data_IF_814222807768
#
_entry.id   IF_814222807768
#
_cell.length_a   1.000
_cell.length_b   1.000
_cell.length_c   1.000
_cell.angle_alpha   90.00
_cell.angle_beta   90.00
_cell.angle_gamma   90.00
#
_symmetry.space_group_name_H-M   'P 1'
#
loop_
_entity.id
_entity.type
_entity.pdbx_description
1 polymer ?
#
# COMPACT_ATOMS: atom_id res chain seq x y z
N UNK A 1 9.03 7.29 -0.87
CA UNK A 1 10.43 6.71 -1.73
C UNK A 1 11.37 5.89 -0.84
N UNK A 2 11.91 4.98 -0.92
CA UNK A 2 13.04 4.50 -0.21
C UNK A 2 14.15 5.04 -0.67
N UNK A 3 14.93 5.58 -0.16
CA UNK A 3 16.58 5.93 -0.74
C UNK A 3 17.64 4.90 -0.67
N UNK A 4 17.42 3.89 -0.51
CA UNK A 4 18.42 2.52 -0.21
C UNK A 4 17.53 1.41 -1.45
N UNK A 5 16.58 1.83 -2.36
CA UNK A 5 16.63 0.94 -3.68
C UNK A 5 17.59 1.26 -4.45
N UNK A 6 18.02 0.13 -5.34
CA UNK A 6 18.89 0.15 -6.06
C UNK A 6 18.16 -0.04 -7.95
N UNK A 7 17.91 0.94 -8.24
CA UNK A 7 17.41 1.30 -9.88
C UNK A 7 18.30 0.17 -10.92
N UNK A 8 19.63 -0.22 -10.86
CA UNK A 8 20.37 -1.03 -11.33
C UNK A 8 19.69 -2.32 -11.57
N UNK A 9 19.10 -2.64 -10.55
CA UNK A 9 18.13 -3.89 -10.41
C UNK A 9 17.00 -4.15 -10.88
N UNK A 10 16.42 -2.72 -11.17
CA UNK A 10 14.89 -2.88 -11.87
C UNK A 10 14.57 -3.78 -13.12
N UNK A 11 13.75 -4.33 -13.51
CA UNK A 11 13.54 -5.24 -14.42
C UNK A 11 12.93 -4.53 -15.50
N UNK A 12 12.74 -4.56 -16.86
CA UNK A 12 12.25 -3.54 -17.85
C UNK A 12 10.67 -2.53 -17.68
N UNK A 13 10.17 -3.73 -17.23
CA UNK A 13 8.66 -2.99 -16.62
C UNK A 13 8.43 -2.21 -15.88
N UNK A 14 9.37 -2.14 -14.36
CA UNK A 14 9.56 -0.94 -13.38
C UNK A 14 10.35 -0.15 -14.10
N UNK A 15 11.24 -0.29 -14.66
CA UNK A 15 11.95 0.71 -15.35
C UNK A 15 10.70 1.66 -16.68
N UNK A 16 9.93 1.23 -16.98
CA UNK A 16 9.14 1.67 -18.23
C UNK A 16 7.44 2.19 -17.19
N UNK A 17 7.50 1.32 -16.12
CA UNK A 17 6.24 1.99 -15.55
C UNK A 17 6.11 2.65 -14.04
N UNK A 18 7.40 2.23 -13.25
CA UNK A 18 7.24 2.95 -12.47
C UNK A 18 8.23 4.39 -11.81
N UNK A 19 9.40 4.12 -12.33
CA UNK A 19 10.57 4.76 -12.07
C UNK A 19 10.05 6.29 -12.49
N UNK A 20 9.70 6.10 -13.60
CA UNK A 20 9.11 7.63 -14.60
C UNK A 20 8.44 8.26 -13.65
N UNK A 21 7.42 7.15 -12.39
CA UNK A 21 6.88 8.36 -11.97
C UNK A 21 6.96 8.65 -10.49
N UNK A 22 8.34 8.98 -10.07
CA UNK A 22 9.23 9.00 -8.69
C UNK A 22 9.09 10.55 -8.66
N UNK A 23 9.15 11.09 -7.66
CA UNK A 23 9.65 12.40 -7.76
C UNK A 23 11.17 12.93 -7.92
N UNK A 24 11.08 14.54 -8.38
CA UNK A 24 12.62 14.23 -8.41
C UNK A 24 13.34 14.06 -6.93
N UNK A 25 15.01 13.72 -7.32
CA UNK A 25 15.76 13.30 -6.16
C UNK A 25 15.81 14.11 -4.81
N UNK A 26 15.79 15.33 -5.26
CA UNK A 26 15.68 16.47 -4.46
C UNK A 26 14.49 16.56 -3.34
N UNK A 27 13.58 15.41 -3.80
CA UNK A 27 12.10 16.00 -2.99
C UNK A 27 12.34 15.16 -1.93
N UNK A 28 12.11 15.75 -0.34
CA UNK A 28 11.60 15.11 0.82
C UNK A 28 10.94 14.13 0.78
N UNK A 29 10.10 13.74 -0.36
CA UNK A 29 9.71 12.28 -0.43
C UNK A 29 10.69 10.82 -0.08
N UNK A 30 11.67 11.28 -0.50
CA UNK A 30 12.88 10.59 -0.50
C UNK A 30 13.39 9.76 1.36
N UNK A 31 13.35 9.13 1.37
CA UNK A 31 13.18 8.78 3.19
C UNK A 31 14.15 7.44 2.95
N UNK A 32 15.03 7.05 4.52
CA UNK A 32 15.70 6.11 4.39
C UNK A 32 14.79 4.80 4.60
N UNK A 33 14.44 3.55 4.53
CA UNK A 33 13.61 2.36 5.20
C UNK A 33 13.48 2.43 6.70
N UNK A 34 14.04 3.05 7.12
CA UNK A 34 13.95 3.32 8.92
C UNK A 34 12.93 4.82 9.17
N UNK A 35 13.11 5.68 8.88
CA UNK A 35 12.36 6.75 8.77
C UNK A 35 11.06 6.14 7.87
N UNK A 36 10.74 6.14 6.72
CA UNK A 36 9.55 5.32 6.34
C UNK A 36 8.69 4.07 7.69
N UNK A 37 9.53 3.18 7.77
CA UNK A 37 9.41 2.51 9.40
C UNK A 37 8.44 3.13 10.43
N UNK A 38 9.09 4.22 10.87
CA UNK A 38 9.17 5.09 11.93
C UNK A 38 7.67 6.49 11.58
N UNK A 39 7.65 6.97 9.87
CA UNK A 39 6.76 7.55 9.84
C UNK A 39 5.84 6.44 9.77
N UNK A 40 5.24 5.36 9.15
CA UNK A 40 4.12 4.41 8.86
C UNK A 40 3.73 3.93 10.10
N UNK A 41 4.59 3.63 11.13
CA UNK A 41 4.19 3.05 12.47
C UNK A 41 3.69 4.42 12.97
N UNK A 42 4.22 5.22 13.35
CA UNK A 42 3.16 6.70 13.73
C UNK A 42 1.83 7.03 12.83
N UNK A 43 1.99 6.99 11.79
CA UNK A 43 0.18 6.84 10.71
C UNK A 43 -0.16 5.90 11.45
N UNK A 44 0.00 5.17 10.92
CA UNK A 44 -1.11 3.07 11.68
C UNK A 44 -1.45 2.97 13.03
N UNK A 45 -0.77 3.61 13.83
CA UNK A 45 -1.27 3.47 15.08
C UNK A 45 -0.77 4.57 15.83
N UNK A 46 -1.35 5.86 16.07
CA UNK A 46 -1.30 7.15 16.21
C UNK A 46 -1.27 7.47 17.65
N UNK A 47 -1.91 6.29 18.41
CA UNK A 47 -2.17 6.28 19.83
C UNK A 47 -2.70 4.20 20.05
N UNK A 48 -1.90 4.09 21.22
CA UNK A 48 -1.94 2.84 21.73
C UNK A 48 -3.02 2.41 21.87
N UNK A 49 -4.27 2.60 21.60
CA UNK A 49 -5.74 2.17 21.50
C UNK A 49 -6.50 1.83 20.01
N UNK A 50 -5.65 2.28 19.28
CA UNK A 50 -5.66 1.96 17.32
C UNK A 50 -5.43 0.80 16.98
N UNK A 51 -5.96 -0.08 16.80
CA UNK A 51 -5.54 -1.26 15.84
C UNK A 51 -5.72 -0.74 14.41
N UNK A 52 -4.99 -0.91 14.03
CA UNK A 52 -5.91 -0.64 11.69
C UNK A 52 -5.97 -1.61 11.74
N UNK A 53 -7.21 -1.85 10.66
CA UNK A 53 -7.14 -3.00 9.59
C UNK A 53 -6.05 -2.34 8.27
N UNK A 54 -5.67 -3.50 7.76
CA UNK A 54 -4.94 -3.12 6.55
C UNK A 54 -5.82 -3.97 5.45
N UNK A 55 -5.71 -2.70 4.26
CA UNK A 55 -6.33 -2.99 3.21
C UNK A 55 -6.05 -3.05 1.76
N UNK A 56 -5.41 -4.25 0.64
CA UNK A 56 -4.77 -3.90 -0.56
C UNK A 56 -5.72 -5.12 -1.82
N UNK A 57 -5.47 -4.03 -2.74
CA UNK A 57 -5.74 -5.16 -3.74
C UNK A 57 -4.77 -6.38 -4.32
N UNK A 58 -4.71 -7.16 -4.29
CA UNK A 58 -4.43 -8.65 -4.93
C UNK A 58 -2.35 -8.16 -3.71
N UNK A 59 -2.82 -7.99 -2.49
CA UNK A 59 -1.88 -7.33 -1.48
C UNK A 59 -1.15 -8.09 -0.93
N UNK A 60 -0.55 -9.46 -1.91
CA UNK A 60 0.34 -10.33 -0.61
C UNK A 60 1.38 -9.86 -0.68
N UNK A 61 2.43 -9.53 -2.11
CA UNK A 61 3.17 -9.07 -1.90
C UNK A 61 3.76 -7.54 -1.38
N UNK A 62 2.68 -7.06 -1.02
CA UNK A 62 2.49 -5.51 -0.17
C UNK A 62 2.88 -5.87 0.86
N UNK A 63 1.86 -6.64 1.61
CA UNK A 63 2.20 -7.00 3.10
C UNK A 63 3.12 -7.62 3.50
N UNK A 64 4.10 -8.02 2.51
CA UNK A 64 5.68 -8.87 2.84
C UNK A 64 6.45 -7.77 2.82
N UNK A 65 6.47 -6.83 1.53
CA UNK A 65 7.03 -5.61 1.75
C UNK A 65 7.13 -4.65 2.79
N UNK A 66 6.14 -4.41 2.94
CA UNK A 66 5.30 -3.42 4.68
C UNK A 66 5.97 -4.25 5.64
N UNK A 67 6.04 -5.28 6.19
CA UNK A 67 6.40 -6.02 7.26
C UNK A 67 7.89 -6.09 7.54
N UNK A 68 8.36 -6.18 6.15
CA UNK A 68 9.99 -6.31 6.09
C UNK A 68 10.49 -4.93 6.29
N UNK A 69 9.60 -3.75 6.79
CA UNK A 69 10.37 -2.65 7.06
C UNK A 69 10.62 -2.77 8.63
N UNK A 70 10.60 -3.93 9.32
CA UNK A 70 10.60 -4.03 10.68
C UNK A 70 11.54 -5.36 10.96
N UNK A 71 12.46 -6.19 9.61
CA UNK A 71 12.63 -7.32 9.66
C UNK A 71 11.63 -8.73 9.55
N UNK A 72 11.87 -9.40 10.88
CA UNK A 72 11.69 -10.90 10.52
C UNK A 72 9.87 -10.39 11.38
N UNK A 73 9.46 -11.50 11.35
CA UNK A 73 8.21 -11.20 11.43
C UNK A 73 7.63 -11.22 13.22
N UNK A 74 8.87 -11.69 13.76
CA UNK A 74 8.74 -11.65 15.37
C UNK A 74 8.82 -10.20 15.85
N UNK A 75 9.71 -9.44 15.06
CA UNK A 75 10.03 -7.91 15.46
C UNK A 75 9.00 -6.96 14.98
N UNK A 76 7.99 -7.36 14.10
CA UNK A 76 6.42 -6.43 13.41
C UNK A 76 5.72 -6.14 15.10
N UNK A 77 5.47 -4.49 15.27
CA UNK A 77 4.94 -4.39 16.53
C UNK A 77 3.61 -4.86 16.64
N UNK A 78 3.26 -5.54 17.50
CA UNK A 78 2.02 -6.00 18.32
C UNK A 78 0.71 -5.41 17.76
N UNK A 79 0.44 -4.01 17.71
CA UNK A 79 -0.32 -3.06 16.70
C UNK A 79 -0.70 -3.48 15.82
N UNK A 80 0.19 -3.70 15.07
CA UNK A 80 -0.04 -4.03 13.81
C UNK A 80 -0.66 -5.28 13.26
N UNK A 81 -1.51 -5.71 12.02
CA UNK A 81 -1.96 -7.01 11.70
C UNK A 81 -0.94 -7.58 11.28
N UNK A 82 -1.36 -9.13 11.55
CA UNK A 82 -0.61 -10.25 10.80
C UNK A 82 -1.32 -10.24 9.47
N UNK A 83 -2.10 -9.79 9.19
CA UNK A 83 -2.84 -9.98 7.34
C UNK A 83 -2.98 -8.69 7.18
N UNK A 84 -3.11 -9.02 5.49
CA UNK A 84 -3.99 -7.62 4.86
C UNK A 84 -5.01 -7.94 4.51
N UNK A 85 -6.31 -7.33 4.62
CA UNK A 85 -7.76 -8.12 4.09
C UNK A 85 -7.30 -7.47 2.69
N UNK A 86 -8.12 -8.72 1.63
CA UNK A 86 -8.06 -8.54 0.20
C UNK A 86 -9.12 -7.78 -0.78
N UNK A 87 -8.70 -6.59 -1.00
CA UNK A 87 -9.94 -5.86 -1.18
C UNK A 87 -10.69 -6.88 -2.78
N UNK A 88 -9.92 -7.33 -3.40
CA UNK A 88 -9.94 -7.74 -4.93
C UNK A 88 -10.83 -9.61 -4.21
N UNK A 89 -11.05 -10.26 -3.34
CA UNK A 89 -11.67 -11.37 -2.53
C UNK A 89 -13.37 -10.09 -2.34
N UNK A 90 -12.92 -8.85 -1.09
CA UNK A 90 -14.18 -8.63 -1.26
C UNK A 90 -14.85 -8.18 -2.05
N UNK A 91 -14.40 -7.28 -3.64
CA UNK A 91 -15.15 -7.47 -4.86
C UNK A 91 -15.91 -8.59 -5.13
N UNK A 92 -15.17 -9.58 -5.25
CA UNK A 92 -15.83 -10.99 -5.57
C UNK A 92 -16.60 -11.46 -4.88
N UNK A 93 -16.50 -11.38 -3.31
CA UNK A 93 -17.49 -11.73 -2.62
C UNK A 93 -18.85 -11.39 -2.84
N UNK A 94 -18.76 -9.74 -3.29
CA UNK A 94 -19.92 -8.72 -3.45
C UNK A 94 -20.29 -8.72 -4.64
N UNK A 95 -19.86 -9.92 -5.41
CA UNK A 95 -20.84 -9.63 -6.98
C UNK A 95 -20.00 -8.58 -8.32
N UNK A 96 -18.69 -8.38 -7.72
CA UNK A 96 -18.47 -7.35 -8.50
C UNK A 96 -18.95 -6.47 -9.22
N UNK A 97 -19.39 -5.26 -7.83
CA UNK A 97 -20.09 -4.34 -8.26
C UNK A 97 -19.32 -3.30 -8.95
N UNK A 98 -19.95 -2.40 -10.20
CA UNK A 98 -19.59 -1.46 -11.12
C UNK A 98 -17.93 -0.65 -9.90
N UNK A 99 -16.72 -0.59 -10.41
CA UNK A 99 -15.89 0.02 -9.75
C UNK A 99 -15.31 1.63 -10.90
N UNK A 100 -15.01 2.65 -10.12
CA UNK A 100 -14.85 3.51 -10.45
C UNK A 100 -13.12 3.43 -11.41
N UNK A 101 -13.40 3.82 -12.50
CA UNK A 101 -12.28 3.83 -13.27
C UNK A 101 -11.01 4.15 -12.91
N UNK A 102 -10.10 3.31 -13.75
CA UNK A 102 -8.68 3.30 -13.69
C UNK A 102 -8.08 4.78 -13.24
N UNK A 103 -7.66 5.26 -12.68
CA UNK A 103 -6.85 6.53 -12.10
C UNK A 103 -5.35 6.89 -13.77
N UNK A 104 -4.97 7.73 -13.89
CA UNK A 104 -3.95 8.28 -15.36
C UNK A 104 -2.75 8.16 -14.82
N UNK A 105 -2.24 8.08 -13.40
CA UNK A 105 -1.27 7.78 -12.75
C UNK A 105 -0.75 6.48 -11.93
N UNK A 106 -1.67 5.93 -12.63
CA UNK A 106 -1.89 3.83 -11.98
C UNK A 106 0.07 3.68 -12.46
N UNK A 107 0.17 3.11 -11.20
CA UNK A 107 1.39 2.34 -10.43
C UNK A 107 2.43 3.54 -9.78
N UNK A 108 1.56 4.83 -9.43
CA UNK A 108 2.06 5.57 -8.28
C UNK A 108 1.58 4.87 -7.48
N UNK A 109 2.09 4.46 -6.10
CA UNK A 109 1.88 3.88 -4.77
C UNK A 109 0.30 4.53 -4.47
N UNK A 110 0.76 5.87 -4.27
CA UNK A 110 -0.65 6.69 -3.58
C UNK A 110 -1.88 6.95 -4.03
N UNK A 111 -1.53 7.11 -5.44
CA UNK A 111 -2.47 6.92 -6.32
C UNK A 111 -3.56 5.94 -6.14
N UNK A 112 -2.70 4.49 -6.47
CA UNK A 112 -2.98 3.41 -6.16
C UNK A 112 -4.13 2.87 -4.94
N UNK A 113 -3.12 3.28 -3.65
CA UNK A 113 -3.90 3.44 -2.45
C UNK A 113 -5.19 4.37 -2.21
N UNK A 114 -5.17 5.21 -3.19
CA UNK A 114 -6.51 6.25 -3.25
C UNK A 114 -7.20 5.52 -4.14
N UNK A 115 -7.27 4.89 -4.89
CA UNK A 115 -7.88 4.12 -5.41
C UNK A 115 -8.42 2.90 -4.87
N UNK A 116 -7.38 2.42 -4.57
CA UNK A 116 -8.12 1.01 -3.31
C UNK A 116 -9.47 1.51 -2.61
N UNK A 117 -8.76 2.58 -1.99
CA UNK A 117 -9.98 3.26 -0.87
C UNK A 117 -11.62 3.20 -1.58
N UNK A 118 -11.38 4.18 -2.97
CA UNK A 118 -12.42 4.32 -3.57
C UNK A 118 -13.22 3.26 -4.23
N UNK A 119 -12.51 1.97 -4.32
CA UNK A 119 -12.99 0.52 -4.95
C UNK A 119 -13.47 0.05 -3.25
N UNK A 120 -13.07 0.36 -2.36
CA UNK A 120 -13.61 -0.31 -1.25
C UNK A 120 -15.00 0.49 -1.15
N UNK A 121 -15.23 1.62 -0.91
CA UNK A 121 -16.53 2.60 -0.86
C UNK A 121 -17.46 2.42 -1.93
N UNK A 122 -17.06 2.10 -3.41
CA UNK A 122 -17.80 1.49 -4.26
C UNK A 122 -18.57 0.54 -4.04
N UNK A 123 -17.44 -1.08 -3.74
CA UNK A 123 -18.50 -2.37 -2.96
C UNK A 123 -19.04 -1.94 -1.50
N UNK A 124 -18.85 -1.42 -1.14
CA UNK A 124 -19.76 -0.94 0.41
C UNK A 124 -21.41 -0.63 -0.04
N UNK A 125 -20.71 0.92 -0.88
CA UNK A 125 -22.41 0.97 -1.15
C UNK A 125 -22.97 0.49 -1.95
N UNK A 126 -22.74 -0.50 -2.83
CA UNK A 126 -23.39 -1.32 -3.53
C UNK A 126 -24.18 -2.39 -2.81
N UNK A 127 -23.55 -3.19 -1.76
CA UNK A 127 -23.53 -3.99 -0.50
C UNK A 127 -24.90 -3.65 0.44
N UNK A 128 -25.00 -2.43 0.81
CA UNK A 128 -25.78 -1.52 1.33
C UNK A 128 -27.03 -1.39 0.63
N UNK A 129 -27.32 -1.97 -1.01
CA UNK A 129 -28.25 -1.43 -1.53
C UNK A 129 -29.14 -2.99 -1.76
#
# INVERSE_FOLDING_TARGET
>A
MSTEFDAGRAGPWVRKHVLPLLPPESSPLWRSREQIRDDLYKFLVPRTSVQPELWAWVGAYDHVALCQLWGSMTALPTELPRYTNELRQHWDAHGHPPLPPVPPDAHDALADARHNLAKFEAIEAARRR
#
